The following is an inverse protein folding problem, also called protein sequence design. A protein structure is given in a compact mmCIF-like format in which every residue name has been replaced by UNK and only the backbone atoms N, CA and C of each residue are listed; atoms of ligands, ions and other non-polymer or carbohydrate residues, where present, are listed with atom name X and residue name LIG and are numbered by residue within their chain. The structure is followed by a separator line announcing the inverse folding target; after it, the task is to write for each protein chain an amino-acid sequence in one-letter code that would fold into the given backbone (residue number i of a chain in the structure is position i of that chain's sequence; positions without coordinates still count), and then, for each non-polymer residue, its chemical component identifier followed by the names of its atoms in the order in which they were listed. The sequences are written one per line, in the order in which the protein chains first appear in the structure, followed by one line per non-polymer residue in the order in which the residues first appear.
data_IF_955075812689
#
_entry.id   IF_955075812689
#
_cell.length_a   1.000
_cell.length_b   1.000
_cell.length_c   1.000
_cell.angle_alpha   90.00
_cell.angle_beta   90.00
_cell.angle_gamma   90.00
#
_symmetry.space_group_name_H-M   'P 1'
#
loop_
_entity.id
_entity.type
_entity.pdbx_description
1 polymer ?
#
# COMPACT_ATOMS: atom_id res chain seq x y z
N UNK A 1 -19.76 -18.39 -14.22
CA UNK A 1 -19.08 -16.76 -14.52
C UNK A 1 -19.53 -16.11 -13.18
N UNK A 2 -19.01 -15.99 -12.22
CA UNK A 2 -19.02 -15.17 -11.12
C UNK A 2 -18.92 -13.53 -11.82
N UNK A 3 -20.11 -13.25 -11.07
CA UNK A 3 -20.19 -11.32 -11.28
C UNK A 3 -18.89 -11.01 -10.99
N UNK A 4 -18.45 -10.36 -11.91
CA UNK A 4 -17.14 -9.45 -11.35
C UNK A 4 -17.75 -8.47 -10.62
N UNK A 5 -17.13 -8.32 -9.39
CA UNK A 5 -17.43 -7.02 -8.56
C UNK A 5 -16.49 -6.25 -9.30
N UNK A 6 -16.46 -4.93 -9.04
CA UNK A 6 -15.62 -4.03 -9.31
C UNK A 6 -14.43 -3.92 -8.09
N UNK A 7 -13.15 -3.86 -8.42
CA UNK A 7 -11.97 -2.92 -7.52
C UNK A 7 -12.45 -1.98 -7.16
N UNK A 8 -12.79 -2.04 -5.35
CA UNK A 8 -13.22 -1.14 -4.39
C UNK A 8 -11.72 -0.64 -4.18
N UNK A 9 -11.87 0.82 -4.38
CA UNK A 9 -11.13 1.83 -3.86
C UNK A 9 -11.20 1.76 -2.25
N UNK A 10 -10.07 1.32 -1.36
CA UNK A 10 -9.73 1.66 0.29
C UNK A 10 -9.12 2.92 -0.09
N UNK A 11 -8.12 3.29 -0.67
CA UNK A 11 -7.50 4.60 -0.06
C UNK A 11 -6.90 5.07 -1.50
N UNK A 12 -6.95 6.40 -1.68
CA UNK A 12 -5.99 7.39 -2.54
C UNK A 12 -5.24 8.50 -1.95
N UNK A 13 -3.70 8.56 -2.26
CA UNK A 13 -2.75 9.66 -1.75
C UNK A 13 -2.27 10.09 -3.02
N UNK A 14 -1.50 11.10 -3.41
CA UNK A 14 -1.00 11.79 -4.11
C UNK A 14 -0.51 11.37 -4.74
N UNK A 15 0.04 10.07 -4.63
CA UNK A 15 1.62 9.00 -5.92
C UNK A 15 0.50 7.78 -5.71
N UNK A 16 -0.15 7.57 -4.84
CA UNK A 16 -0.23 6.05 -4.56
C UNK A 16 -1.98 5.73 -4.40
N UNK A 17 -2.30 4.56 -4.77
CA UNK A 17 -3.88 3.97 -4.65
C UNK A 17 -4.16 2.77 -4.11
N UNK A 18 -4.92 2.28 -3.15
CA UNK A 18 -4.76 1.39 -2.61
C UNK A 18 -6.51 0.72 -3.02
N UNK A 19 -6.70 -0.56 -3.77
CA UNK A 19 -7.88 -0.95 -4.24
C UNK A 19 -8.19 -2.07 -3.61
N UNK A 20 -9.37 -2.95 -2.79
CA UNK A 20 -9.39 -3.98 -3.01
C UNK A 20 -10.28 -5.18 -3.91
N UNK A 21 -9.04 -5.96 -4.93
CA UNK A 21 -9.43 -6.51 -5.49
C UNK A 21 -10.86 -7.68 -5.51
N UNK A 22 -11.77 -7.96 -6.61
CA UNK A 22 -12.89 -9.03 -6.10
C UNK A 22 -12.52 -10.35 -5.95
N UNK A 23 -11.18 -10.90 -5.88
CA UNK A 23 -10.47 -11.99 -5.51
C UNK A 23 -9.83 -11.89 -3.89
N UNK A 24 -10.32 -10.64 -3.25
CA UNK A 24 -9.97 -10.36 -1.91
C UNK A 24 -8.42 -9.84 -1.78
N UNK A 25 -7.50 -9.92 -2.61
CA UNK A 25 -6.75 -9.33 -2.83
C UNK A 25 -6.69 -7.29 -2.32
N UNK A 26 -5.73 -7.01 -2.50
CA UNK A 26 -5.15 -5.57 -2.12
C UNK A 26 -4.13 -5.73 -3.18
N UNK A 27 -5.01 -4.24 -3.79
CA UNK A 27 -3.34 -3.70 -4.98
C UNK A 27 -3.38 -2.51 -4.30
N UNK A 28 -1.71 -2.23 -4.49
CA UNK A 28 -0.96 -0.98 -4.40
C UNK A 28 -0.58 -0.53 -5.44
N UNK A 29 -0.99 0.63 -5.93
CA UNK A 29 -0.30 1.27 -7.08
C UNK A 29 0.17 2.25 -6.43
N UNK A 30 1.39 2.48 -6.99
CA UNK A 30 2.53 3.44 -6.58
C UNK A 30 3.14 3.92 -8.04
N UNK A 31 2.71 4.94 -8.47
CA UNK A 31 3.08 5.43 -10.29
C UNK A 31 3.26 4.37 -10.84
N UNK A 32 3.82 3.97 -11.95
CA UNK A 32 3.98 2.57 -13.22
C UNK A 32 3.78 1.60 -12.09
N UNK A 33 4.17 1.14 -10.76
CA UNK A 33 4.15 0.28 -10.40
C UNK A 33 2.80 -0.45 -9.37
N UNK A 34 2.53 -1.60 -9.73
CA UNK A 34 1.40 -2.45 -8.89
C UNK A 34 1.99 -3.65 -8.67
N UNK A 35 1.58 -3.33 -7.13
CA UNK A 35 1.84 -4.38 -6.33
C UNK A 35 0.82 -4.85 -5.57
N UNK A 36 0.75 -6.60 -5.98
CA UNK A 36 -0.53 -7.58 -5.40
C UNK A 36 -0.60 -8.04 -4.23
N UNK A 37 -1.05 -7.97 -3.16
CA UNK A 37 -0.68 -8.49 -1.76
C UNK A 37 -2.24 -9.18 -1.17
N UNK A 38 -1.60 -10.14 0.03
CA UNK A 38 -3.23 -10.64 0.35
C UNK A 38 -3.20 -9.56 1.96
N UNK A 39 -4.18 -9.40 2.19
CA UNK A 39 -4.68 -8.15 3.86
C UNK A 39 -3.64 -8.89 4.74
N UNK A 40 -3.04 -9.63 5.02
CA UNK A 40 -2.04 -10.19 5.85
C UNK A 40 -0.58 -9.35 5.37
N UNK A 41 -0.24 -9.44 4.10
CA UNK A 41 1.35 -9.27 3.26
C UNK A 41 0.83 -7.38 3.29
N UNK A 42 -0.08 -6.78 3.35
CA UNK A 42 -0.59 -5.13 3.21
C UNK A 42 -0.04 -4.82 4.45
N UNK A 43 -0.66 -5.29 5.41
CA UNK A 43 -0.58 -4.99 6.91
C UNK A 43 1.04 -5.09 7.45
N UNK A 44 1.33 -6.22 6.85
CA UNK A 44 3.29 -6.43 7.38
C UNK A 44 3.97 -5.12 6.48
N UNK A 45 3.36 -4.81 5.33
CA UNK A 45 4.20 -4.24 4.46
C UNK A 45 4.44 -2.45 5.16
N UNK A 46 2.72 -2.60 5.25
CA UNK A 46 3.10 -0.84 6.50
C UNK A 46 3.47 -0.79 7.24
N UNK A 47 3.97 -2.03 7.90
CA UNK A 47 4.41 -1.63 9.45
C UNK A 47 6.17 -1.70 8.86
N UNK A 48 6.67 -2.30 8.40
CA UNK A 48 7.95 -2.27 7.72
C UNK A 48 7.98 -0.53 7.14
N UNK A 49 7.26 -0.25 6.42
CA UNK A 49 7.18 0.76 5.51
C UNK A 49 7.40 2.35 6.60
N UNK A 50 6.11 2.32 7.84
CA UNK A 50 6.07 2.56 8.66
C UNK A 50 8.02 2.71 9.86
N UNK A 51 8.16 1.85 9.53
CA UNK A 51 9.45 1.69 11.06
C UNK A 51 10.78 2.37 9.70
N UNK A 52 10.68 2.24 8.50
CA UNK A 52 11.23 3.08 7.52
C UNK A 52 11.85 4.49 7.65
N UNK A 53 10.65 4.62 7.67
CA UNK A 53 9.57 6.36 7.31
C UNK A 53 10.32 6.95 9.22
N UNK A 54 10.06 6.28 10.28
CA UNK A 54 10.61 7.18 11.31
C UNK A 54 11.91 6.73 11.60
N UNK A 55 12.69 5.66 10.77
CA UNK A 55 14.31 6.08 10.80
C UNK A 55 14.75 6.85 10.02
N UNK A 56 14.38 7.14 9.32
CA UNK A 56 14.61 8.74 8.06
C UNK A 56 14.24 9.17 8.42
N UNK A 57 13.09 9.70 9.03
CA UNK A 57 13.28 11.06 10.04
C UNK A 57 14.04 11.07 11.18
N UNK A 58 14.42 10.80 11.58
CA UNK A 58 15.29 10.65 13.30
C UNK A 58 16.56 11.12 12.08
N UNK A 59 17.42 10.31 11.37
CA UNK A 59 18.53 10.74 10.50
C UNK A 59 18.12 11.79 10.33
N UNK A 60 17.56 12.62 9.19
CA UNK A 60 17.19 14.06 8.58
C UNK A 60 17.45 14.66 10.06
N UNK A 61 16.92 14.46 11.14
CA UNK A 61 16.50 15.34 12.17
C UNK A 61 17.96 15.51 13.02
N UNK A 62 18.77 14.49 13.35
CA UNK A 62 20.64 14.29 13.55
C UNK A 62 21.23 15.00 12.18
N UNK A 63 21.08 15.19 10.99
CA UNK A 63 21.91 15.70 10.05
C UNK A 63 21.75 17.05 10.19
N UNK A 64 20.81 17.87 10.92
CA UNK A 64 20.43 19.25 11.48
C UNK A 64 20.81 20.04 12.74
#
# INVERSE_FOLDING_TARGET
MLAGSEPTQLALGPIARVERAPGGHVHLHVGPVTVRLSPSAAASVSETLAEAVRVLELELSAAR
#
